data_IF_290062345766
#
_entry.id   IF_290062345766
#
_cell.length_a   1.000
_cell.length_b   1.000
_cell.length_c   1.000
_cell.angle_alpha   90.00
_cell.angle_beta   90.00
_cell.angle_gamma   90.00
#
_symmetry.space_group_name_H-M   'P 1'
#
loop_
_entity.id
_entity.type
_entity.pdbx_description
1 polymer ?
#
# COMPACT_ATOMS: atom_id res chain seq x y z
N UNK A 1 16.66 -3.51 -36.55
CA UNK A 1 16.75 -2.20 -35.94
C UNK A 1 15.68 -2.57 -34.58
N UNK A 2 15.89 -3.11 -33.34
CA UNK A 2 15.77 -3.60 -32.25
C UNK A 2 15.30 -1.64 -31.11
N UNK A 3 14.56 -1.17 -31.26
CA UNK A 3 14.20 -0.26 -30.80
C UNK A 3 14.76 -0.11 -29.48
N UNK A 4 15.90 0.87 -28.82
CA UNK A 4 15.39 0.35 -27.30
C UNK A 4 14.27 1.07 -26.40
N UNK A 5 13.51 1.79 -26.84
CA UNK A 5 12.36 1.96 -26.47
C UNK A 5 11.32 1.20 -25.54
N UNK A 6 11.28 0.28 -26.72
CA UNK A 6 10.41 -1.00 -26.40
C UNK A 6 11.21 -1.53 -24.58
N UNK A 7 12.14 -1.63 -24.71
CA UNK A 7 12.57 -2.00 -23.20
C UNK A 7 12.54 -1.51 -21.95
N UNK A 8 12.61 0.05 -22.61
CA UNK A 8 12.10 0.58 -21.19
C UNK A 8 10.96 1.20 -20.83
N UNK A 9 10.09 1.37 -22.07
CA UNK A 9 8.25 0.93 -21.71
C UNK A 9 8.20 -0.44 -20.75
N UNK A 10 8.55 -1.47 -20.99
CA UNK A 10 8.43 -3.11 -20.55
C UNK A 10 8.35 -2.69 -18.78
N UNK A 11 9.68 -2.12 -18.80
CA UNK A 11 10.08 -2.11 -17.47
C UNK A 11 9.30 -1.24 -16.61
N UNK A 12 8.95 -0.02 -17.23
CA UNK A 12 7.93 1.09 -16.50
C UNK A 12 6.71 0.48 -16.20
N UNK A 13 6.31 -0.25 -17.18
CA UNK A 13 4.77 -0.65 -16.74
C UNK A 13 5.05 -2.18 -15.50
N UNK A 14 5.73 -2.80 -15.95
CA UNK A 14 6.26 -3.65 -14.83
C UNK A 14 6.48 -3.16 -13.42
N UNK A 15 7.49 -2.06 -13.34
CA UNK A 15 7.45 -1.48 -12.11
C UNK A 15 6.07 -0.52 -11.68
N UNK A 16 5.16 -0.32 -12.36
CA UNK A 16 3.54 0.50 -12.07
C UNK A 16 3.09 -0.39 -11.43
N UNK A 17 2.89 -1.89 -12.15
CA UNK A 17 2.37 -3.05 -11.74
C UNK A 17 2.60 -3.73 -10.30
N UNK A 18 3.79 -4.01 -9.95
CA UNK A 18 4.20 -4.03 -8.73
C UNK A 18 4.13 -2.92 -7.66
N UNK A 19 4.07 -2.08 -7.88
CA UNK A 19 3.99 -0.58 -7.21
C UNK A 19 2.26 -1.00 -6.73
N UNK A 20 1.45 -1.05 -7.56
CA UNK A 20 -0.16 -1.30 -7.46
C UNK A 20 -0.22 -3.04 -6.70
N UNK A 21 0.54 -4.04 -6.95
CA UNK A 21 0.06 -4.99 -5.94
C UNK A 21 0.90 -4.55 -4.56
N UNK A 22 1.86 -3.91 -4.29
CA UNK A 22 2.48 -3.58 -3.54
C UNK A 22 1.59 -2.82 -2.23
N UNK A 23 1.07 -1.87 -3.08
CA UNK A 23 -0.60 -0.97 -2.76
C UNK A 23 -1.51 -1.60 -1.73
N UNK A 24 -1.97 -1.89 -2.83
CA UNK A 24 -2.98 -3.28 -2.57
C UNK A 24 -3.28 -4.33 -1.31
N UNK A 25 -1.89 -4.80 -0.74
CA UNK A 25 -1.50 -5.18 -0.18
C UNK A 25 -1.53 -4.50 1.04
N UNK A 26 -0.59 -3.41 1.13
CA UNK A 26 -0.16 -3.03 2.16
C UNK A 26 -2.12 -2.10 2.76
N UNK A 27 -2.80 -1.95 1.73
CA UNK A 27 -4.90 -1.58 1.96
C UNK A 27 -5.45 -2.80 2.37
N UNK A 28 -5.07 -3.74 2.13
CA UNK A 28 -6.05 -4.78 2.40
C UNK A 28 -5.46 -5.62 4.59
N UNK A 29 -4.10 -5.40 4.43
CA UNK A 29 -3.56 -5.07 5.97
C UNK A 29 -4.18 -4.19 6.58
N UNK A 30 -3.96 -2.92 6.13
CA UNK A 30 -4.77 -1.49 6.90
C UNK A 30 -6.47 -2.07 7.21
N UNK A 31 -6.84 -2.27 6.52
CA UNK A 31 -8.46 -3.24 6.53
C UNK A 31 -8.94 -4.15 7.41
N UNK A 32 -7.92 -4.86 7.73
CA UNK A 32 -7.64 -6.29 8.43
C UNK A 32 -7.71 -5.90 9.30
N UNK A 33 -6.70 -5.27 9.96
CA UNK A 33 -6.27 -4.85 11.26
C UNK A 33 -7.65 -3.84 11.80
N UNK A 34 -7.81 -3.18 11.25
CA UNK A 34 -9.43 -2.11 11.17
C UNK A 34 -10.55 -2.88 12.13
N UNK A 35 -10.88 -4.04 11.23
CA UNK A 35 -11.58 -4.99 11.62
C UNK A 35 -11.72 -5.55 12.70
N UNK A 36 -10.40 -6.21 12.96
CA UNK A 36 -9.92 -6.71 14.12
C UNK A 36 -9.64 -5.96 15.06
N UNK A 37 -9.61 -4.61 15.29
CA UNK A 37 -9.57 -3.67 16.35
C UNK A 37 -11.29 -3.26 16.78
N UNK A 38 -12.13 -3.56 15.50
CA UNK A 38 -13.61 -3.42 15.51
C UNK A 38 -14.42 -4.44 16.46
N UNK A 39 -13.26 -5.44 15.99
CA UNK A 39 -13.68 -6.81 16.81
C UNK A 39 -13.54 -6.76 18.60
N UNK A 40 -12.28 -6.76 18.50
CA UNK A 40 -11.55 -6.64 19.97
C UNK A 40 -12.44 -5.46 20.78
N UNK A 41 -13.07 -4.48 19.97
CA UNK A 41 -13.55 -3.45 21.03
C UNK A 41 -15.21 -3.91 21.26
N UNK A 42 -15.37 -4.73 20.62
CA UNK A 42 -16.95 -5.29 20.92
C UNK A 42 -16.88 -6.42 22.05
N UNK A 43 -15.17 -6.91 22.00
CA UNK A 43 -15.13 -7.96 22.96
C UNK A 43 -14.58 -7.39 23.94
N UNK A 44 -14.71 -5.99 24.47
CA UNK A 44 -14.46 -5.27 25.77
C UNK A 44 -12.56 -5.06 25.65
N UNK A 45 -11.84 -5.67 24.88
CA UNK A 45 -10.25 -5.73 24.64
C UNK A 45 -9.85 -4.50 24.34
N UNK A 46 -9.93 -3.66 24.68
CA UNK A 46 -9.41 -2.33 24.44
C UNK A 46 -7.71 -2.13 23.99
N UNK A 47 -6.70 -2.95 25.09
CA UNK A 47 -5.45 -2.86 24.99
C UNK A 47 -4.97 -3.90 23.24
N UNK A 48 -6.01 -4.60 23.60
CA UNK A 48 -5.77 -5.60 21.87
C UNK A 48 -5.95 -4.76 20.36
N UNK A 49 -7.56 -3.72 20.95
CA UNK A 49 -7.88 -2.54 19.78
C UNK A 49 -7.09 -1.88 19.68
N UNK A 50 -6.76 -1.03 20.49
CA UNK A 50 -5.17 0.12 20.47
C UNK A 50 -3.95 -0.89 19.60
N UNK A 51 -3.92 -1.95 19.62
CA UNK A 51 -2.67 -2.49 18.78
C UNK A 51 -3.21 -2.60 17.65
N UNK A 52 -4.19 -3.02 17.44
CA UNK A 52 -4.91 -3.45 16.13
C UNK A 52 -5.04 -1.85 15.22
N UNK A 53 -5.04 -0.77 16.13
CA UNK A 53 -5.40 0.20 15.31
C UNK A 53 -3.92 1.07 14.72
N UNK A 54 -3.05 0.78 15.50
CA UNK A 54 -1.80 1.72 15.61
C UNK A 54 -0.92 0.69 14.40
N UNK A 55 -1.41 -0.81 14.45
CA UNK A 55 -0.82 -1.57 12.71
C UNK A 55 -1.38 -1.23 11.40
N UNK A 56 -3.08 -1.35 11.72
CA UNK A 56 -3.85 -0.20 10.42
C UNK A 56 -3.24 1.07 9.93
N UNK A 57 -2.62 2.06 10.84
CA UNK A 57 -2.53 3.22 10.57
C UNK A 57 -0.68 2.75 9.80
N UNK A 58 -0.33 1.85 10.68
CA UNK A 58 1.06 1.72 9.98
C UNK A 58 0.87 1.10 8.34
N UNK A 59 0.45 0.10 8.22
CA UNK A 59 -0.23 -0.53 6.83
C UNK A 59 -0.75 0.64 6.12
N UNK A 60 -1.20 1.54 6.61
CA UNK A 60 -1.88 2.57 5.62
C UNK A 60 -1.09 3.72 5.41
N UNK A 61 -0.39 3.91 6.18
CA UNK A 61 1.06 4.73 5.87
C UNK A 61 1.70 4.07 4.92
N UNK A 62 2.06 2.64 4.84
CA UNK A 62 2.85 2.59 3.96
C UNK A 62 2.17 2.16 2.38
N UNK A 63 0.45 2.28 2.13
CA UNK A 63 0.08 2.54 1.01
C UNK A 63 0.17 3.76 0.54
N UNK A 64 0.21 5.23 1.61
CA UNK A 64 0.90 6.28 1.35
C UNK A 64 2.29 6.54 0.62
N UNK A 65 2.90 5.71 1.55
CA UNK A 65 4.60 6.11 0.73
C UNK A 65 4.57 5.54 -0.45
N UNK A 66 4.01 4.07 -1.11
CA UNK A 66 4.07 4.06 -2.35
C UNK A 66 3.29 4.88 -3.36
N UNK A 67 2.36 5.27 -2.93
CA UNK A 67 1.75 6.24 -4.31
C UNK A 67 2.73 7.79 -4.03
N UNK A 68 3.40 8.33 -2.96
CA UNK A 68 4.19 9.03 -2.91
C UNK A 68 5.34 9.10 -3.77
N UNK A 69 6.09 7.97 -4.11
CA UNK A 69 7.08 7.08 -4.63
C UNK A 69 6.37 7.21 -6.18
N UNK A 70 5.02 6.52 -6.43
CA UNK A 70 3.93 6.25 -7.58
C UNK A 70 4.65 8.31 -8.56
N UNK A 71 4.04 9.00 -7.58
CA UNK A 71 4.09 10.34 -8.12
C UNK A 71 5.07 10.93 -8.16
N UNK A 72 6.54 10.59 -7.55
CA UNK A 72 7.97 11.16 -7.41
C UNK A 72 8.62 10.81 -8.73
N UNK A 73 8.05 9.76 -9.59
CA UNK A 73 8.48 9.14 -10.77
C UNK A 73 7.34 9.55 -11.92
N UNK A 74 6.25 10.08 -11.75
CA UNK A 74 5.82 10.46 -13.37
C UNK A 74 6.56 12.19 -13.25
N UNK A 75 7.30 12.44 -14.16
CA UNK A 75 8.03 13.91 -14.37
C UNK A 75 6.41 14.63 -14.77
N UNK A 76 6.23 15.91 -13.88
CA UNK A 76 5.80 17.38 -14.27
C UNK A 76 5.05 17.29 -15.51
N UNK A 77 3.89 16.88 -15.84
CA UNK A 77 3.23 17.31 -17.62
C UNK A 77 2.44 17.90 -17.53
#
# INVERSE_FOLDING_TARGET
MNSPDNHASERALAFVTQAAKRRAHAELRARQWRTDGEAALKDGNAAWAEDCFEKARYWQGKASEIDGYGLALAPDR
#
